data_IF_656219756810
#
_entry.id   IF_656219756810
#
_cell.length_a   1.000
_cell.length_b   1.000
_cell.length_c   1.000
_cell.angle_alpha   90.00
_cell.angle_beta   90.00
_cell.angle_gamma   90.00
#
_symmetry.space_group_name_H-M   'P 1'
#
loop_
_entity.id
_entity.type
_entity.pdbx_description
1 polymer ?
#
# COMPACT_ATOMS: atom_id res chain seq x y z
N UNK A 1 -14.16 -1.73 19.94
CA UNK A 1 -15.18 -2.25 19.07
C UNK A 1 -15.12 -2.64 17.50
N UNK A 2 -14.03 -2.44 16.93
CA UNK A 2 -13.08 -2.29 15.76
C UNK A 2 -11.99 -3.35 15.58
N UNK A 3 -11.88 -4.06 16.88
CA UNK A 3 -10.37 -5.14 16.08
C UNK A 3 -11.21 -6.58 15.62
N UNK A 4 -12.07 -6.65 15.41
CA UNK A 4 -13.05 -7.94 14.21
C UNK A 4 -12.66 -7.19 12.82
N UNK A 5 -12.53 -5.93 12.25
CA UNK A 5 -12.63 -6.25 11.45
C UNK A 5 -10.79 -5.78 10.62
N UNK A 6 -9.65 -5.66 11.71
CA UNK A 6 -8.68 -5.62 11.30
C UNK A 6 -7.44 -6.75 10.86
N UNK A 7 -7.01 -6.93 9.36
CA UNK A 7 -6.68 -7.66 9.00
C UNK A 7 -7.78 -8.46 8.13
N UNK A 8 -8.71 -8.37 7.97
CA UNK A 8 -10.04 -8.85 7.25
C UNK A 8 -10.09 -8.85 5.68
N UNK A 9 -9.62 -7.54 5.36
CA UNK A 9 -10.03 -6.79 3.52
C UNK A 9 -8.73 -6.72 3.44
N UNK A 10 -8.29 -7.77 2.43
CA UNK A 10 -6.88 -7.80 1.86
C UNK A 10 -6.75 -6.53 1.16
N UNK A 11 -5.40 -5.64 1.31
CA UNK A 11 -5.35 -4.03 0.23
C UNK A 11 -5.68 -4.70 -1.19
N UNK A 12 -5.57 -5.62 -2.33
CA UNK A 12 -5.63 -5.71 -3.51
C UNK A 12 -7.39 -5.67 -3.17
N UNK A 13 -7.97 -6.50 -2.44
CA UNK A 13 -9.61 -6.44 -2.95
C UNK A 13 -9.97 -4.92 -2.45
N UNK A 14 -9.68 -4.26 -2.00
CA UNK A 14 -10.33 -2.64 -1.38
C UNK A 14 -9.48 -2.17 -2.46
N UNK A 15 -8.84 -2.18 -3.68
CA UNK A 15 -7.88 -1.79 -4.89
C UNK A 15 -8.79 -1.81 -5.87
N UNK A 16 -9.36 -2.98 -5.93
CA UNK A 16 -9.87 -3.27 -7.12
C UNK A 16 -10.94 -2.87 -7.04
N UNK A 17 -12.26 -2.80 -5.33
CA UNK A 17 -13.23 -2.41 -5.87
C UNK A 17 -13.33 -1.01 -6.07
N UNK A 18 -12.58 -0.04 -5.38
CA UNK A 18 -12.65 1.06 -5.70
C UNK A 18 -11.88 1.49 -6.98
N UNK A 19 -11.14 1.14 -7.69
CA UNK A 19 -10.78 1.07 -9.05
C UNK A 19 -11.93 0.68 -10.20
N UNK A 20 -12.81 -0.21 -9.36
CA UNK A 20 -14.56 -0.31 -10.10
C UNK A 20 -15.20 0.51 -9.76
N UNK A 21 -15.31 1.57 -8.46
CA UNK A 21 -16.29 2.28 -8.35
C UNK A 21 -15.42 3.55 -9.17
N UNK A 22 -14.13 4.06 -9.30
CA UNK A 22 -13.36 5.42 -10.06
C UNK A 22 -13.95 4.56 -11.49
N UNK A 23 -13.78 3.68 -12.04
CA UNK A 23 -13.94 3.34 -12.81
C UNK A 23 -16.03 3.64 -13.70
N UNK A 24 -17.28 3.72 -12.84
CA UNK A 24 -18.48 3.76 -12.65
C UNK A 24 -18.82 5.30 -12.38
N UNK A 25 -17.40 5.74 -11.78
CA UNK A 25 -18.17 7.79 -11.53
C UNK A 25 -18.86 7.92 -12.89
N UNK A 26 -19.13 9.28 -12.99
CA UNK A 26 -19.67 9.88 -14.09
C UNK A 26 -19.15 11.15 -13.86
N UNK A 27 -18.76 11.68 -15.19
CA UNK A 27 -17.62 12.69 -15.88
C UNK A 27 -16.28 12.35 -16.09
N UNK A 28 -15.63 12.46 -17.21
CA UNK A 28 -14.56 12.55 -17.54
C UNK A 28 -13.46 13.78 -17.72
N UNK A 29 -12.72 14.60 -17.12
CA UNK A 29 -12.08 15.89 -18.22
C UNK A 29 -10.94 14.91 -19.34
N UNK A 30 -10.75 13.49 -19.44
CA UNK A 30 -9.80 13.15 -20.34
C UNK A 30 -9.46 14.09 -21.47
N UNK A 31 -7.69 13.32 -21.60
CA UNK A 31 -7.25 13.72 -22.76
C UNK A 31 -5.88 12.54 -22.72
N UNK A 32 -4.90 12.58 -23.69
CA UNK A 32 -4.23 11.82 -24.04
C UNK A 32 -2.52 12.50 -23.06
N UNK A 33 -3.15 12.97 -22.49
CA UNK A 33 -1.80 13.65 -21.24
C UNK A 33 -2.08 12.70 -20.32
N UNK A 34 -3.01 12.59 -19.64
CA UNK A 34 -3.79 11.86 -18.61
C UNK A 34 -3.09 10.02 -18.73
N UNK A 35 -3.43 9.69 -20.29
CA UNK A 35 -2.46 7.88 -20.15
C UNK A 35 -1.04 8.42 -20.06
N UNK A 36 -0.52 9.21 -20.49
CA UNK A 36 0.72 9.60 -20.49
C UNK A 36 1.52 9.19 -18.92
N UNK A 37 0.58 10.05 -18.39
CA UNK A 37 1.07 10.35 -16.57
C UNK A 37 0.64 8.96 -16.13
N UNK A 38 -0.99 8.59 -15.98
CA UNK A 38 -1.21 7.77 -15.36
C UNK A 38 -0.88 6.49 -15.64
N UNK A 39 -0.69 5.94 -16.75
CA UNK A 39 -0.07 4.58 -16.86
C UNK A 39 1.57 4.15 -16.53
N UNK A 40 2.27 5.36 -16.71
CA UNK A 40 3.44 5.26 -16.06
C UNK A 40 3.44 4.88 -14.15
N UNK A 41 2.72 5.57 -13.91
CA UNK A 41 2.15 6.00 -11.99
C UNK A 41 1.55 4.72 -12.30
N UNK A 42 0.73 3.72 -12.56
CA UNK A 42 0.29 2.82 -12.66
C UNK A 42 1.06 1.36 -12.65
N UNK A 43 1.85 1.60 -13.69
CA UNK A 43 2.85 0.30 -13.81
C UNK A 43 3.83 0.55 -12.45
N UNK A 44 4.33 1.77 -12.31
CA UNK A 44 5.26 1.93 -11.04
C UNK A 44 4.83 1.69 -9.93
N UNK A 45 3.42 1.60 -9.09
CA UNK A 45 3.05 1.74 -8.17
C UNK A 45 2.70 -0.41 -8.02
N UNK A 46 2.51 -0.92 -9.69
CA UNK A 46 2.59 -2.12 -9.03
C UNK A 46 3.77 -3.23 -9.11
N UNK A 47 4.53 -2.19 -9.77
CA UNK A 47 5.99 -2.79 -9.42
C UNK A 47 6.81 -2.56 -8.32
N UNK A 48 6.25 -1.87 -7.46
CA UNK A 48 6.58 -1.74 -5.67
C UNK A 48 6.19 -2.84 -5.19
N UNK A 49 4.47 -3.00 -5.37
CA UNK A 49 4.15 -4.18 -4.37
C UNK A 49 4.41 -5.73 -5.52
N UNK A 50 5.08 -5.68 -6.37
CA UNK A 50 5.72 -6.79 -6.40
C UNK A 50 7.25 -7.22 -6.38
N UNK A 51 7.76 -6.01 -5.91
CA UNK A 51 9.26 -5.70 -5.65
C UNK A 51 9.76 -6.66 -4.42
N UNK A 52 8.92 -6.76 -3.36
CA UNK A 52 9.04 -7.58 -1.91
C UNK A 52 9.00 -9.15 -2.45
N UNK A 53 8.57 -9.72 -3.18
CA UNK A 53 8.18 -10.95 -3.76
C UNK A 53 9.16 -11.48 -4.51
N UNK A 54 10.31 -10.73 -5.25
CA UNK A 54 11.41 -10.91 -5.35
C UNK A 54 12.66 -11.13 -4.42
N UNK A 55 12.80 -9.89 -3.44
CA UNK A 55 13.79 -9.75 -2.20
C UNK A 55 13.60 -11.21 -1.59
N UNK A 56 12.09 -11.86 -1.42
CA UNK A 56 11.59 -12.79 -0.44
C UNK A 56 12.04 -14.14 -1.01
N UNK A 57 11.80 -14.57 -2.27
CA UNK A 57 12.12 -15.40 -3.12
C UNK A 57 13.69 -15.89 -2.94
N UNK A 58 14.37 -14.74 -3.08
CA UNK A 58 16.12 -14.77 -3.04
C UNK A 58 16.33 -14.94 -1.49
N UNK A 59 15.79 -14.71 -0.38
CA UNK A 59 15.50 -14.93 0.86
C UNK A 59 15.46 -16.45 1.56
N UNK A 60 14.58 -17.06 0.85
CA UNK A 60 14.31 -18.45 1.67
C UNK A 60 12.94 -18.28 2.22
N UNK A 61 11.95 -17.11 2.28
CA UNK A 61 11.23 -16.63 3.54
C UNK A 61 10.00 -15.83 3.10
N UNK A 62 9.19 -16.72 3.38
CA UNK A 62 7.71 -15.45 2.84
C UNK A 62 7.36 -14.75 3.99
N UNK A 63 7.37 -13.44 3.89
CA UNK A 63 6.35 -12.24 4.55
C UNK A 63 5.09 -12.24 3.89
N UNK A 64 3.76 -13.32 4.41
CA UNK A 64 2.28 -13.07 4.00
C UNK A 64 2.30 -12.09 4.56
N UNK A 65 1.98 -10.77 3.57
CA UNK A 65 1.28 -9.67 4.61
C UNK A 65 -0.08 -9.92 5.22
N UNK A 66 -0.79 -10.82 5.08
CA UNK A 66 -1.51 -11.75 5.93
C UNK A 66 -1.46 -12.23 7.54
N UNK A 67 0.03 -12.63 7.65
CA UNK A 67 -0.17 -13.16 8.22
C UNK A 67 1.80 -12.59 9.29
N UNK A 68 1.66 -10.91 9.28
CA UNK A 68 2.47 -10.18 10.26
C UNK A 68 3.07 -11.14 11.54
N UNK A 69 2.34 -11.74 12.10
CA UNK A 69 2.70 -12.69 13.07
C UNK A 69 3.46 -13.73 13.11
N UNK A 70 3.87 -14.03 12.08
CA UNK A 70 4.83 -14.60 11.12
C UNK A 70 6.56 -14.55 10.90
N UNK A 71 7.02 -13.33 11.28
CA UNK A 71 7.54 -12.56 10.69
C UNK A 71 9.09 -12.93 11.43
N UNK A 72 9.96 -13.65 11.19
CA UNK A 72 10.58 -14.16 12.38
C UNK A 72 12.00 -12.68 12.25
N UNK A 73 12.11 -11.96 11.51
CA UNK A 73 13.08 -10.14 10.84
C UNK A 73 12.20 -9.34 10.91
N UNK A 74 12.90 -8.39 10.90
CA UNK A 74 12.46 -7.07 10.94
C UNK A 74 13.14 -6.93 9.49
N UNK A 75 12.69 -6.42 8.80
CA UNK A 75 13.00 -5.74 7.27
C UNK A 75 13.20 -4.84 7.14
N UNK A 76 14.31 -3.98 7.18
CA UNK A 76 14.22 -2.53 7.12
C UNK A 76 15.67 -1.86 6.13
N UNK A 77 15.81 -2.98 5.04
CA UNK A 77 16.25 -2.92 3.68
C UNK A 77 15.59 -3.04 2.02
N UNK A 78 16.55 -2.42 1.13
CA UNK A 78 15.46 -2.10 -0.13
C UNK A 78 14.26 -1.03 0.50
N UNK A 79 13.50 -1.24 -0.08
CA UNK A 79 12.07 -0.37 -0.46
C UNK A 79 12.03 0.53 1.04
N UNK A 80 12.20 -0.41 2.35
CA UNK A 80 11.54 -0.55 3.47
C UNK A 80 12.73 0.43 4.28
N UNK A 81 14.10 0.85 3.39
CA UNK A 81 14.94 2.45 4.34
C UNK A 81 14.11 3.83 3.91
N UNK A 82 13.02 3.37 3.18
CA UNK A 82 12.26 4.92 2.45
C UNK A 82 10.86 5.15 2.88
N UNK A 83 10.07 3.41 3.22
CA UNK A 83 8.98 4.42 4.21
C UNK A 83 8.82 2.59 4.33
N UNK A 84 8.14 2.62 5.94
CA UNK A 84 7.59 1.67 6.13
C UNK A 84 6.75 0.71 5.83
N UNK A 85 6.47 1.64 4.70
CA UNK A 85 4.63 0.17 4.38
C UNK A 85 5.07 0.67 2.60
N UNK A 86 6.19 0.32 1.57
CA UNK A 86 6.43 0.49 0.56
C UNK A 86 5.50 -0.11 -0.22
N UNK A 87 4.90 -1.35 -0.03
CA UNK A 87 3.48 -2.47 -0.61
C UNK A 87 2.67 -1.53 -0.19
N UNK A 88 1.54 -0.85 0.84
CA UNK A 88 0.41 0.14 0.93
C UNK A 88 0.78 1.38 -0.11
N UNK A 89 1.57 1.75 -0.15
CA UNK A 89 2.48 2.96 -0.96
C UNK A 89 2.21 2.52 -2.33
N UNK A 90 2.90 1.53 -2.83
CA UNK A 90 2.58 1.04 -4.29
C UNK A 90 0.96 1.10 -4.63
N UNK A 91 0.46 0.82 -3.65
CA UNK A 91 -1.15 0.56 -4.45
C UNK A 91 -1.57 1.69 -4.38
N UNK A 92 -1.19 2.47 -3.49
CA UNK A 92 -1.95 3.92 -3.14
C UNK A 92 -1.51 4.86 -4.76
N UNK A 93 -0.36 4.41 -5.00
CA UNK A 93 0.09 4.99 -6.45
C UNK A 93 -0.26 4.50 -7.93
N UNK A 94 -0.40 3.23 -7.91
CA UNK A 94 -1.23 2.18 -8.47
C UNK A 94 -2.71 3.13 -8.83
N UNK A 95 -3.66 3.09 -7.48
CA UNK A 95 -4.71 3.66 -7.47
C UNK A 95 -4.47 4.89 -8.15
N UNK A 96 -4.19 5.80 -7.77
CA UNK A 96 -3.92 7.39 -8.17
C UNK A 96 -3.65 7.43 -10.03
N UNK A 97 -2.41 6.17 -10.26
CA UNK A 97 -2.56 6.69 -11.79
C UNK A 97 -3.85 5.95 -12.59
N UNK A 98 -4.64 4.95 -12.09
CA UNK A 98 -5.79 4.76 -12.88
C UNK A 98 -6.84 5.80 -12.48
N UNK A 99 -6.87 6.53 -11.06
CA UNK A 99 -8.00 7.88 -11.62
C UNK A 99 -7.28 9.17 -12.72
N UNK A 100 -5.77 8.92 -12.77
CA UNK A 100 -5.45 10.01 -13.75
C UNK A 100 -6.12 9.18 -15.02
N UNK A 101 -5.25 8.43 -15.25
CA UNK A 101 -5.89 7.52 -16.55
C UNK A 101 -7.38 7.85 -17.40
N UNK A 102 -7.95 7.58 -16.02
CA UNK A 102 -9.74 8.01 -16.25
C UNK A 102 -10.28 9.69 -16.37
N UNK A 103 -9.33 10.12 -16.19
CA UNK A 103 -9.35 12.19 -16.18
C UNK A 103 -10.43 12.24 -15.19
N UNK A 104 -10.97 11.33 -13.97
CA UNK A 104 -11.94 11.80 -12.73
C UNK A 104 -11.49 12.10 -11.67
N UNK A 105 -11.93 13.35 -11.17
CA UNK A 105 -11.43 14.15 -10.10
C UNK A 105 -12.05 13.44 -8.55
N UNK A 106 -13.03 12.91 -8.81
CA UNK A 106 -13.36 12.68 -8.14
C UNK A 106 -13.14 11.55 -7.65
N UNK A 107 -12.21 10.77 -8.27
CA UNK A 107 -11.79 9.63 -8.02
C UNK A 107 -10.22 9.63 -6.88
N UNK A 108 -10.01 11.06 -6.63
CA UNK A 108 -9.26 11.20 -5.59
C UNK A 108 -9.63 10.83 -4.09
N UNK A 109 -10.83 10.94 -4.20
CA UNK A 109 -11.88 10.47 -2.94
C UNK A 109 -11.16 8.85 -2.69
N UNK A 110 -11.25 8.15 -3.67
CA UNK A 110 -11.03 6.61 -3.41
C UNK A 110 -9.69 6.62 -3.10
N UNK A 111 -8.69 7.58 -3.62
CA UNK A 111 -7.27 7.28 -3.43
C UNK A 111 -6.91 7.77 -1.56
N UNK A 112 -8.02 9.22 -1.01
CA UNK A 112 -8.28 9.28 -0.03
C UNK A 112 -8.59 8.32 0.75
N UNK A 113 -9.60 7.66 0.63
CA UNK A 113 -10.46 6.37 1.65
C UNK A 113 -9.07 5.08 1.53
N UNK A 114 -8.65 4.85 0.16
CA UNK A 114 -7.74 3.70 0.44
C UNK A 114 -6.86 4.00 1.38
N UNK A 115 -6.19 4.86 1.53
CA UNK A 115 -4.49 5.21 2.48
C UNK A 115 -5.72 5.30 3.76
N UNK A 116 -6.44 6.04 4.03
CA UNK A 116 -7.46 6.20 5.22
C UNK A 116 -7.70 4.65 5.69
N UNK A 117 -8.30 3.95 5.01
CA UNK A 117 -8.63 2.50 5.32
C UNK A 117 -7.20 1.38 5.82
N UNK A 118 -6.61 1.85 4.66
CA UNK A 118 -5.25 0.45 4.91
C UNK A 118 -4.37 1.66 6.06
N UNK A 119 -4.33 2.41 6.51
CA UNK A 119 -3.69 3.11 7.88
C UNK A 119 -4.14 2.69 9.15
N UNK A 120 -5.48 2.64 8.99
CA UNK A 120 -6.38 2.46 10.43
C UNK A 120 -6.33 0.96 10.67
N UNK A 121 -6.66 0.08 9.54
CA UNK A 121 -7.34 -1.61 9.17
C UNK A 121 -6.07 -2.86 9.15
N UNK A 122 -4.60 -1.76 8.65
CA UNK A 122 -3.70 -2.72 7.75
C UNK A 122 -2.27 -1.91 8.67
N UNK A 123 -1.98 -0.86 8.69
CA UNK A 123 -1.10 -0.38 9.41
C UNK A 123 -0.83 -0.29 10.75
N UNK A 124 -1.71 0.26 11.36
CA UNK A 124 -2.23 0.56 12.69
C UNK A 124 -1.70 -1.17 13.17
N UNK A 125 -2.42 -1.94 12.97
CA UNK A 125 -2.46 -3.41 13.79
C UNK A 125 -1.00 -3.78 13.13
N UNK A 126 -0.55 -3.66 12.34
CA UNK A 126 0.87 -4.57 11.81
C UNK A 126 2.15 -3.84 12.69
N UNK A 127 2.01 -2.26 12.87
CA UNK A 127 3.24 -1.74 13.19
C UNK A 127 2.87 -1.59 14.59
N UNK A 128 1.71 -2.43 15.88
CA UNK A 128 1.66 -2.68 16.97
C UNK A 128 2.16 -4.47 17.64
N UNK A 129 1.86 -4.99 16.16
CA UNK A 129 2.58 -6.83 16.81
C UNK A 129 4.02 -6.15 16.26
N UNK A 130 4.51 -5.37 15.33
CA UNK A 130 6.29 -5.62 15.33
C UNK A 130 6.50 -4.71 16.35
N UNK A 131 6.10 -3.60 16.68
CA UNK A 131 6.52 -2.96 18.26
C UNK A 131 6.20 -4.01 19.35
N UNK A 132 5.38 -4.96 20.10
CA UNK A 132 5.58 -5.97 20.61
C UNK A 132 6.43 -6.94 20.35
N UNK A 133 6.87 -6.77 18.86
CA UNK A 133 7.89 -8.43 18.56
C UNK A 133 9.26 -7.99 18.58
N UNK A 134 9.53 -5.99 18.15
CA UNK A 134 10.67 -6.09 18.04
C UNK A 134 11.17 -4.59 18.95
N UNK A 135 10.21 -4.51 20.35
CA UNK A 135 10.62 -3.44 21.02
C UNK A 135 11.70 -2.25 20.62
N UNK A 136 12.97 -2.61 20.62
CA UNK A 136 13.84 -1.87 20.59
C UNK A 136 14.53 -1.26 19.29
N UNK A 137 14.40 -2.50 18.04
CA UNK A 137 14.71 -2.57 16.76
C UNK A 137 13.73 -1.44 16.22
N UNK A 138 12.39 -1.90 16.52
CA UNK A 138 11.14 -1.17 15.87
C UNK A 138 11.09 0.34 15.97
N UNK A 139 11.17 0.80 17.22
CA UNK A 139 11.65 1.87 17.91
C UNK A 139 12.28 2.77 17.13
N UNK A 140 13.70 1.81 16.95
CA UNK A 140 14.72 2.59 16.01
C UNK A 140 14.22 2.87 14.86
N UNK A 141 13.83 2.02 14.20
CA UNK A 141 13.20 2.04 12.91
C UNK A 141 12.96 2.96 12.56
N UNK A 142 11.28 3.30 13.33
CA UNK A 142 10.50 4.40 13.26
C UNK A 142 10.82 5.60 13.77
N UNK A 143 12.23 5.68 14.10
CA UNK A 143 12.81 7.35 13.87
C UNK A 143 13.16 7.68 13.00
N UNK A 144 13.92 6.77 11.85
CA UNK A 144 15.06 6.63 10.64
C UNK A 144 13.98 7.07 10.13
N UNK A 145 12.46 6.15 9.37
CA UNK A 145 11.75 5.97 8.65
C UNK A 145 10.39 6.29 9.29
N UNK A 146 9.79 7.17 7.65
CA UNK A 146 8.37 7.16 7.91
C UNK A 146 7.52 6.91 7.94
N UNK A 147 6.19 6.48 7.83
CA UNK A 147 5.15 5.31 8.07
C UNK A 147 4.83 5.39 6.27
N UNK A 148 4.72 6.69 5.69
CA UNK A 148 4.25 6.86 4.52
C UNK A 148 5.36 8.44 3.93
N UNK A 149 6.17 7.83 2.99
CA UNK A 149 7.01 8.44 2.44
C UNK A 149 7.05 8.32 0.70
#
# INVERSE_FOLDING_TARGET
MFSALETRVPPPFLFLTLATIVWALPGSIYSPVHTAIGVPALLLGLSINAWPKSLFRRAGTTVNPLHPERSSVLITSGLYRYSRNPMYLGYALALLGWVICQGKLLGLGAVAIFIGYVTRFQILPEERQLSARFPAEYAAYKRAVRRWA
#
